data_IF_885281897084
#
_entry.id   IF_885281897084
#
_cell.length_a   1.000
_cell.length_b   1.000
_cell.length_c   1.000
_cell.angle_alpha   90.00
_cell.angle_beta   90.00
_cell.angle_gamma   90.00
#
_symmetry.space_group_name_H-M   'P 1'
#
loop_
_entity.id
_entity.type
_entity.pdbx_description
1 polymer ?
#
# COMPACT_ATOMS: atom_id res chain seq x y z
N UNK A 1 -2.42 19.97 -18.77
CA UNK A 1 -1.34 18.83 -19.40
C UNK A 1 -0.16 18.90 -18.05
N UNK A 2 -0.40 18.37 -16.82
CA UNK A 2 -0.19 18.39 -16.02
C UNK A 2 -0.81 17.32 -14.71
N UNK A 3 -1.49 16.48 -14.61
CA UNK A 3 -1.89 15.96 -13.20
C UNK A 3 -3.07 14.77 -13.66
N UNK A 4 -2.28 13.88 -13.84
CA UNK A 4 -3.11 12.50 -14.14
C UNK A 4 -1.88 11.52 -13.83
N UNK A 5 -1.04 11.35 -13.07
CA UNK A 5 -0.33 10.87 -12.83
C UNK A 5 -0.25 10.34 -11.22
N UNK A 6 -1.61 9.70 -10.40
CA UNK A 6 -1.04 9.55 -9.05
C UNK A 6 -2.28 8.68 -8.53
N UNK A 7 -2.81 7.52 -8.95
CA UNK A 7 -3.78 6.56 -8.14
C UNK A 7 -3.02 4.90 -8.89
N UNK A 8 -2.46 4.33 -8.14
CA UNK A 8 -2.63 2.80 -8.16
C UNK A 8 -1.15 2.39 -7.12
N UNK A 9 -1.37 1.83 -5.78
CA UNK A 9 0.00 1.62 -4.83
C UNK A 9 0.41 0.02 -5.54
N UNK A 10 1.89 0.33 -5.53
CA UNK A 10 2.46 -0.74 -5.40
C UNK A 10 2.36 -1.58 -4.46
N UNK A 11 2.55 -3.00 -4.17
CA UNK A 11 2.63 -3.93 -3.26
C UNK A 11 4.11 -3.80 -2.62
N UNK A 12 4.15 -3.56 -1.16
CA UNK A 12 4.79 -3.48 -0.69
C UNK A 12 4.61 -4.41 0.79
N UNK A 13 4.98 -5.44 1.46
CA UNK A 13 5.42 -6.30 2.22
C UNK A 13 5.71 -5.30 3.52
N UNK A 14 5.23 -6.15 4.24
CA UNK A 14 4.46 -6.59 5.58
C UNK A 14 6.04 -6.72 6.50
N UNK A 15 6.36 -5.73 7.15
CA UNK A 15 7.40 -6.15 8.18
C UNK A 15 6.66 -6.47 9.63
N UNK A 16 6.96 -7.50 10.12
CA UNK A 16 6.87 -8.29 11.37
C UNK A 16 8.12 -7.90 12.49
N UNK A 17 7.67 -7.02 13.19
CA UNK A 17 8.74 -6.64 14.11
C UNK A 17 8.72 -7.37 15.26
N UNK A 18 9.55 -8.27 15.33
CA UNK A 18 10.16 -9.49 16.17
C UNK A 18 10.73 -8.31 17.36
N UNK A 19 10.19 -8.56 18.93
CA UNK A 19 10.70 -8.61 19.93
C UNK A 19 12.32 -8.85 20.55
N UNK A 20 12.58 -7.86 21.09
CA UNK A 20 14.17 -7.66 21.59
C UNK A 20 13.75 -7.58 23.28
N UNK A 21 14.13 -8.67 23.33
CA UNK A 21 14.14 -8.71 25.18
C UNK A 21 15.74 -8.56 25.66
N UNK A 22 16.39 -7.79 26.39
CA UNK A 22 17.60 -7.22 26.71
C UNK A 22 18.38 -8.02 28.14
N UNK A 23 18.99 -9.44 27.82
CA UNK A 23 20.05 -9.35 28.83
C UNK A 23 21.36 -9.20 28.81
N UNK A 24 21.92 -8.27 29.14
CA UNK A 24 23.33 -8.04 29.54
C UNK A 24 24.11 -9.41 29.73
N UNK A 25 25.00 -9.59 29.12
CA UNK A 25 26.62 -10.03 29.82
C UNK A 25 27.72 -9.74 28.93
N UNK A 26 29.25 -9.54 29.06
CA UNK A 26 29.82 -9.63 28.16
C UNK A 26 30.75 -10.72 28.86
N UNK A 27 31.20 -11.60 27.52
CA UNK A 27 32.42 -12.19 27.88
C UNK A 27 32.46 -12.71 26.29
N UNK A 28 34.14 -12.01 25.61
CA UNK A 28 34.75 -12.24 24.72
C UNK A 28 35.15 -14.25 24.66
N UNK A 29 34.43 -14.31 23.69
CA UNK A 29 35.08 -15.73 23.11
C UNK A 29 34.73 -15.94 21.57
N UNK A 30 35.71 -16.05 21.20
CA UNK A 30 35.87 -16.32 19.91
C UNK A 30 35.37 -17.89 20.07
N UNK A 31 34.99 -17.88 18.97
CA UNK A 31 34.42 -19.55 19.09
C UNK A 31 33.93 -19.97 17.43
N UNK A 32 34.73 -20.76 16.49
CA UNK A 32 34.34 -21.21 15.57
C UNK A 32 33.38 -21.70 15.58
N UNK A 33 31.89 -21.32 14.90
CA UNK A 33 31.06 -22.60 14.16
C UNK A 33 31.28 -23.22 13.44
N UNK A 34 32.57 -24.45 13.48
CA UNK A 34 32.25 -25.54 12.67
C UNK A 34 30.70 -25.96 12.95
N UNK A 35 30.26 -25.81 12.15
CA UNK A 35 28.74 -27.04 11.85
C UNK A 35 27.72 -25.89 10.45
N UNK A 36 28.05 -26.07 9.38
CA UNK A 36 26.75 -26.31 8.62
C UNK A 36 27.57 -26.89 7.33
N UNK A 37 28.56 -27.49 7.04
CA UNK A 37 29.54 -28.83 6.64
C UNK A 37 27.59 -29.41 5.87
N UNK A 38 27.15 -30.11 4.55
CA UNK A 38 25.83 -29.96 3.93
C UNK A 38 26.44 -32.00 4.05
N UNK A 39 25.58 -32.29 5.15
CA UNK A 39 26.09 -34.03 5.68
C UNK A 39 25.18 -34.45 4.46
N UNK A 40 23.45 -33.95 4.22
CA UNK A 40 22.27 -35.07 3.46
C UNK A 40 22.76 -35.13 2.12
N UNK A 41 23.49 -33.85 1.53
CA UNK A 41 23.51 -34.21 0.39
C UNK A 41 24.76 -34.99 -0.67
N UNK A 42 25.40 -34.43 0.27
CA UNK A 42 27.13 -35.19 -0.49
C UNK A 42 26.95 -36.49 0.29
N UNK A 43 26.26 -37.41 1.35
CA UNK A 43 26.32 -38.23 1.79
C UNK A 43 25.28 -38.79 0.58
N UNK A 44 24.13 -38.40 0.40
CA UNK A 44 23.42 -38.79 -0.46
C UNK A 44 24.31 -39.33 -1.87
N UNK A 45 24.89 -38.03 -2.57
CA UNK A 45 25.68 -38.30 -3.88
C UNK A 45 26.84 -39.51 -3.66
N UNK A 46 27.31 -39.66 -2.14
CA UNK A 46 28.61 -40.35 -2.34
C UNK A 46 27.54 -42.06 -2.16
N UNK A 47 26.55 -41.99 -1.86
CA UNK A 47 25.27 -43.06 -1.23
C UNK A 47 25.09 -43.58 -2.99
N UNK A 48 24.60 -43.01 -3.67
CA UNK A 48 24.22 -42.97 -4.94
C UNK A 48 25.20 -43.64 -6.17
N UNK A 49 26.48 -43.08 -5.91
CA UNK A 49 27.69 -43.29 -6.64
C UNK A 49 27.89 -44.96 -6.40
N UNK A 50 28.01 -45.35 -4.81
CA UNK A 50 28.19 -46.15 -4.24
C UNK A 50 27.06 -47.41 -4.44
N UNK A 51 25.99 -47.14 -5.11
CA UNK A 51 24.96 -47.99 -5.39
C UNK A 51 24.80 -48.34 -6.87
N UNK A 52 25.49 -47.61 -7.55
CA UNK A 52 25.74 -47.17 -8.97
C UNK A 52 26.91 -48.74 -9.68
N UNK A 53 27.42 -48.69 -8.29
CA UNK A 53 29.16 -49.69 -8.41
C UNK A 53 28.43 -51.00 -8.19
N UNK A 54 27.20 -51.14 -7.46
CA UNK A 54 26.60 -52.64 -7.35
C UNK A 54 25.58 -53.17 -8.35
N UNK A 55 25.28 -52.35 -9.20
CA UNK A 55 24.60 -52.83 -10.45
C UNK A 55 25.09 -53.32 -12.02
N UNK A 56 25.89 -53.49 -11.97
CA UNK A 56 26.72 -53.68 -13.46
C UNK A 56 26.37 -54.66 -13.91
N UNK A 57 25.63 -55.88 -13.49
CA UNK A 57 24.94 -56.44 -13.88
C UNK A 57 23.56 -57.21 -14.12
N UNK A 58 23.20 -57.59 -15.18
CA UNK A 58 22.31 -57.88 -15.56
C UNK A 58 20.60 -57.59 -15.81
N UNK A 59 20.01 -56.58 -16.12
CA UNK A 59 19.17 -56.65 -17.22
C UNK A 59 18.38 -55.42 -17.69
N UNK A 60 18.10 -54.87 -19.05
CA UNK A 60 17.80 -53.65 -19.38
C UNK A 60 16.08 -53.32 -19.83
N UNK A 61 15.41 -53.02 -18.70
CA UNK A 61 14.54 -52.85 -18.63
C UNK A 61 13.80 -51.94 -17.37
N UNK A 62 14.13 -51.37 -16.55
CA UNK A 62 13.60 -50.22 -15.85
C UNK A 62 14.20 -48.70 -15.93
N UNK A 63 14.04 -48.48 -17.39
CA UNK A 63 14.16 -47.15 -17.25
C UNK A 63 13.10 -46.04 -17.90
N UNK A 64 11.84 -46.10 -16.99
CA UNK A 64 10.71 -45.37 -17.08
C UNK A 64 9.88 -44.78 -15.96
N UNK A 65 10.38 -44.68 -14.84
CA UNK A 65 9.52 -44.56 -13.52
C UNK A 65 10.20 -43.57 -12.38
N UNK A 66 12.16 -43.47 -12.84
CA UNK A 66 12.07 -42.31 -11.91
C UNK A 66 12.34 -41.08 -12.62
N UNK A 67 11.77 -40.03 -13.19
CA UNK A 67 12.24 -38.78 -14.15
C UNK A 67 12.69 -37.99 -12.84
N UNK A 68 14.09 -38.01 -12.79
CA UNK A 68 15.02 -36.86 -11.81
C UNK A 68 15.55 -36.01 -12.81
N UNK A 69 14.84 -35.32 -13.30
CA UNK A 69 15.72 -33.90 -14.26
C UNK A 69 16.72 -33.13 -13.36
N UNK A 70 17.85 -33.40 -13.84
CA UNK A 70 18.64 -32.88 -13.45
C UNK A 70 18.81 -31.50 -13.99
N UNK A 71 17.97 -31.07 -15.17
CA UNK A 71 17.80 -29.23 -15.31
C UNK A 71 16.67 -28.62 -14.21
N UNK A 72 16.11 -29.32 -13.43
CA UNK A 72 15.30 -29.26 -12.67
C UNK A 72 16.31 -28.93 -10.95
N UNK A 73 17.00 -29.79 -10.56
CA UNK A 73 18.06 -29.72 -9.43
C UNK A 73 18.79 -28.59 -9.50
N UNK A 74 19.41 -28.46 -11.08
CA UNK A 74 20.21 -26.97 -11.38
C UNK A 74 19.54 -25.73 -11.02
N UNK A 75 17.90 -25.63 -11.44
CA UNK A 75 17.07 -24.75 -11.52
C UNK A 75 16.95 -24.30 -9.89
N UNK A 76 16.73 -25.47 -9.19
CA UNK A 76 16.67 -25.29 -7.52
C UNK A 76 17.33 -25.15 -6.87
N UNK A 77 18.72 -24.99 -7.31
CA UNK A 77 19.82 -24.88 -6.70
C UNK A 77 20.51 -23.29 -7.28
N UNK A 78 19.74 -22.52 -8.57
CA UNK A 78 20.06 -21.39 -8.54
C UNK A 78 19.20 -20.13 -8.25
N UNK A 79 17.90 -20.89 -8.02
CA UNK A 79 16.62 -20.21 -7.27
C UNK A 79 17.51 -20.08 -5.56
N UNK A 80 17.69 -20.90 -5.26
CA UNK A 80 18.71 -21.08 -3.65
C UNK A 80 19.61 -19.89 -3.78
N UNK A 81 20.57 -20.07 -4.79
CA UNK A 81 21.60 -19.04 -4.56
C UNK A 81 21.25 -17.63 -4.84
N UNK A 82 20.17 -17.31 -5.67
CA UNK A 82 19.14 -16.13 -5.80
C UNK A 82 19.04 -15.62 -4.76
N UNK A 83 17.84 -16.31 -4.23
CA UNK A 83 17.38 -16.30 -2.37
C UNK A 83 18.45 -15.75 -1.23
N UNK A 84 19.40 -16.73 -1.28
CA UNK A 84 20.55 -16.61 -0.99
C UNK A 84 21.41 -14.65 -0.86
N UNK A 85 21.38 -14.09 -2.13
CA UNK A 85 22.06 -12.95 -2.80
C UNK A 85 20.95 -12.09 -2.26
N UNK A 86 19.78 -12.21 -2.62
CA UNK A 86 18.88 -11.24 -2.10
C UNK A 86 18.54 -11.10 -0.91
N UNK A 87 18.81 -12.22 0.23
CA UNK A 87 19.13 -11.92 1.70
C UNK A 87 20.16 -10.96 1.80
N UNK A 88 21.23 -11.69 1.69
CA UNK A 88 22.70 -10.17 1.55
C UNK A 88 22.11 -8.81 1.16
N UNK A 89 21.56 -8.58 0.13
CA UNK A 89 21.27 -7.74 -0.54
C UNK A 89 20.08 -6.81 0.79
N UNK A 90 19.24 -8.00 1.39
CA UNK A 90 18.53 -7.05 2.43
C UNK A 90 19.34 -6.19 3.83
N UNK A 91 20.17 -7.47 4.13
CA UNK A 91 21.62 -6.95 5.51
C UNK A 91 22.07 -6.08 5.13
N UNK A 92 22.59 -5.68 3.43
CA UNK A 92 23.25 -4.32 3.19
C UNK A 92 22.63 -3.39 3.53
N UNK A 93 21.39 -3.34 2.84
CA UNK A 93 19.85 -2.11 3.35
C UNK A 93 19.71 -1.47 4.49
N UNK A 94 20.01 -2.64 5.38
CA UNK A 94 19.50 -2.28 6.89
C UNK A 94 20.91 -2.03 6.95
N UNK A 95 21.99 -2.31 7.43
CA UNK A 95 22.87 -1.55 7.68
C UNK A 95 23.23 -0.35 7.10
N UNK A 96 22.95 -0.05 5.84
CA UNK A 96 23.06 1.40 5.33
C UNK A 96 22.11 1.71 5.68
N UNK A 97 20.63 1.60 6.47
CA UNK A 97 19.43 2.33 7.23
C UNK A 97 20.29 2.63 8.14
N UNK A 98 20.38 1.49 9.30
CA UNK A 98 21.13 1.80 10.63
C UNK A 98 22.23 3.11 10.87
N UNK A 99 23.24 2.72 9.47
CA UNK A 99 24.45 4.00 9.99
C UNK A 99 23.51 5.18 9.35
N UNK A 100 23.21 5.56 8.59
CA UNK A 100 22.24 6.96 8.22
C UNK A 100 21.24 6.91 9.25
N UNK A 101 20.81 6.33 9.61
CA UNK A 101 20.24 7.03 11.07
C UNK A 101 20.89 7.27 12.53
N UNK A 102 22.14 6.59 12.38
CA UNK A 102 23.42 6.50 13.52
C UNK A 102 24.12 8.11 12.78
N UNK A 103 23.98 8.16 11.46
CA UNK A 103 24.99 9.62 11.21
C UNK A 103 23.59 10.69 11.34
N UNK A 104 22.53 10.77 11.72
CA UNK A 104 21.25 11.86 11.92
C UNK A 104 21.24 11.73 13.18
N UNK A 105 21.57 10.57 14.15
CA UNK A 105 21.69 10.69 15.19
C UNK A 105 22.84 12.06 15.94
N UNK A 106 23.68 11.58 15.31
CA UNK A 106 25.22 11.74 15.54
C UNK A 106 24.92 13.65 15.27
N UNK A 107 24.75 13.85 14.39
CA UNK A 107 24.42 15.03 13.52
C UNK A 107 23.47 16.05 14.49
N UNK A 108 22.23 15.46 15.06
CA UNK A 108 21.32 16.19 16.24
C UNK A 108 21.91 16.14 17.16
N UNK A 109 22.48 15.34 17.60
CA UNK A 109 23.80 15.58 18.76
C UNK A 109 24.65 16.77 18.82
N UNK A 110 24.75 16.75 17.63
CA UNK A 110 26.58 18.15 17.33
C UNK A 110 25.44 19.12 17.42
N UNK A 111 24.22 19.47 16.44
CA UNK A 111 23.29 20.79 16.97
C UNK A 111 22.75 20.62 17.91
N UNK A 112 22.28 20.03 18.81
CA UNK A 112 22.26 19.99 20.51
C UNK A 112 23.20 20.49 21.15
N UNK A 113 24.49 19.99 20.89
CA UNK A 113 25.88 20.55 21.55
C UNK A 113 26.26 22.19 21.10
N UNK A 114 25.96 22.46 20.14
CA UNK A 114 26.02 23.92 19.35
C UNK A 114 24.71 24.83 19.69
N UNK A 115 23.44 24.56 20.24
CA UNK A 115 22.77 25.05 20.50
C UNK A 115 23.01 25.37 21.99
N UNK A 116 23.53 24.24 22.92
CA UNK A 116 23.83 23.98 24.34
C UNK A 116 24.98 25.70 24.78
N UNK A 117 26.05 25.66 24.07
CA UNK A 117 26.68 26.88 24.04
C UNK A 117 26.25 27.57 23.42
N UNK A 118 25.38 28.34 22.96
CA UNK A 118 24.45 29.65 22.49
C UNK A 118 23.61 29.86 23.54
N UNK A 119 24.00 31.01 23.48
CA UNK A 119 23.05 32.23 24.98
C UNK A 119 21.58 32.37 24.21
N UNK A 120 20.60 31.48 25.09
CA UNK A 120 19.52 31.44 24.57
C UNK A 120 19.07 32.71 24.64
N UNK A 121 18.31 33.10 23.68
CA UNK A 121 17.23 34.56 23.20
C UNK A 121 16.31 34.04 24.14
N UNK A 122 15.84 35.07 25.01
CA UNK A 122 14.20 35.05 25.60
C UNK A 122 12.96 34.94 24.60
N UNK A 123 12.97 34.23 25.54
CA UNK A 123 11.26 33.48 24.64
C UNK A 123 10.31 34.85 23.84
N UNK A 124 10.81 34.99 23.12
CA UNK A 124 9.87 36.15 22.32
C UNK A 124 8.48 35.81 21.84
N UNK A 125 7.43 35.78 22.75
CA UNK A 125 5.91 35.53 23.11
C UNK A 125 5.31 36.66 22.24
N UNK A 126 5.65 36.97 20.68
CA UNK A 126 4.89 37.40 19.82
C UNK A 126 4.77 36.59 18.53
N UNK A 127 3.55 35.98 18.71
CA UNK A 127 3.32 35.65 17.44
C UNK A 127 3.08 36.91 16.40
N UNK A 128 4.16 36.97 15.62
CA UNK A 128 4.31 38.23 14.75
C UNK A 128 2.88 38.02 13.71
N UNK A 129 1.72 38.86 13.78
CA UNK A 129 1.07 38.99 12.66
C UNK A 129 1.80 38.78 11.65
N UNK A 130 2.21 38.52 10.30
CA UNK A 130 2.31 38.63 9.40
C UNK A 130 1.11 39.06 8.44
N UNK A 131 1.87 39.83 7.47
CA UNK A 131 0.69 40.89 6.76
C UNK A 131 1.00 40.18 5.56
N UNK A 132 -0.52 40.58 4.60
CA UNK A 132 -0.45 39.96 2.86
C UNK A 132 0.59 41.20 2.51
N UNK A 133 0.98 42.40 3.15
CA UNK A 133 1.65 43.54 2.50
C UNK A 133 3.29 43.10 2.78
N UNK A 134 3.41 42.65 3.83
CA UNK A 134 4.75 42.07 4.49
C UNK A 134 5.27 41.29 3.14
N UNK A 135 4.08 40.25 2.97
CA UNK A 135 4.59 38.72 1.95
C UNK A 135 4.69 39.73 0.84
N UNK A 136 4.09 40.61 0.02
CA UNK A 136 4.15 41.18 -0.91
C UNK A 136 5.42 41.97 -1.33
N UNK A 137 5.88 42.28 -0.25
CA UNK A 137 7.43 43.07 0.10
C UNK A 137 8.42 42.07 -0.20
N UNK A 138 8.08 41.10 0.69
CA UNK A 138 9.70 40.81 0.75
C UNK A 138 9.22 39.12 0.39
N UNK A 139 9.81 38.81 -0.74
CA UNK A 139 10.03 37.27 -1.18
C UNK A 139 10.54 36.36 -0.65
N UNK A 140 11.58 36.64 0.27
CA UNK A 140 12.40 35.57 1.12
C UNK A 140 11.14 34.80 2.19
N UNK A 141 10.36 35.74 2.96
CA UNK A 141 9.67 35.94 3.33
C UNK A 141 8.29 35.16 3.11
N UNK A 142 7.75 35.46 1.61
CA UNK A 142 7.19 34.90 0.80
C UNK A 142 7.12 33.30 1.07
N UNK A 143 8.05 32.97 0.50
CA UNK A 143 8.60 31.59 0.09
C UNK A 143 8.43 30.45 1.49
N UNK A 144 9.06 31.27 2.51
CA UNK A 144 8.92 30.89 3.69
C UNK A 144 7.47 30.45 4.66
N UNK A 145 6.68 31.56 4.14
CA UNK A 145 5.26 31.57 4.40
C UNK A 145 4.76 30.12 3.51
N UNK A 146 4.59 30.07 2.08
CA UNK A 146 3.89 29.55 1.14
C UNK A 146 4.94 27.48 1.54
N UNK A 147 6.10 27.65 2.02
CA UNK A 147 6.73 26.24 2.36
C UNK A 147 6.03 25.59 3.91
N UNK A 148 5.59 27.07 4.99
CA UNK A 148 4.85 26.61 6.02
C UNK A 148 3.47 25.77 5.53
N UNK A 149 2.80 26.67 4.65
CA UNK A 149 1.54 26.38 4.07
C UNK A 149 1.69 25.00 3.51
N UNK A 150 2.60 24.67 2.96
CA UNK A 150 2.44 22.58 2.64
C UNK A 150 2.50 22.19 3.63
N UNK A 151 3.66 22.31 4.52
CA UNK A 151 3.87 21.30 5.47
C UNK A 151 2.75 21.28 6.11
N UNK A 152 1.99 22.52 6.30
CA UNK A 152 0.49 22.55 7.29
C UNK A 152 -1.13 22.00 6.44
N UNK A 153 -0.75 21.92 5.32
CA UNK A 153 -1.60 21.24 4.68
C UNK A 153 -1.89 19.80 4.43
N UNK A 154 0.11 19.46 4.64
CA UNK A 154 -0.13 17.82 5.08
C UNK A 154 -0.16 17.01 6.11
N UNK A 155 0.27 18.22 7.27
CA UNK A 155 -0.60 17.60 8.60
C UNK A 155 -1.59 17.75 9.12
N UNK A 156 -2.49 18.91 8.06
CA UNK A 156 -3.96 18.68 8.10
C UNK A 156 -4.88 17.41 7.44
N UNK A 157 -3.50 16.95 6.31
CA UNK A 157 -4.48 15.75 5.71
C UNK A 157 -4.17 14.62 6.60
N UNK A 158 -3.23 14.38 7.29
CA UNK A 158 -2.27 13.20 8.47
C UNK A 158 -3.67 13.23 9.37
N UNK A 159 -3.91 14.37 9.67
CA UNK A 159 -4.86 15.09 11.37
C UNK A 159 -6.13 14.16 10.59
N UNK A 160 -6.39 14.68 9.32
CA UNK A 160 -8.09 14.44 8.80
C UNK A 160 -8.39 12.61 8.52
N UNK A 161 -7.64 11.86 8.11
CA UNK A 161 -7.08 11.03 7.69
C UNK A 161 -7.25 10.01 8.66
N UNK A 162 -6.03 10.53 9.96
CA UNK A 162 -6.07 9.68 11.33
C UNK A 162 -7.73 10.04 12.28
N UNK A 163 -8.66 11.10 12.00
CA UNK A 163 -10.05 11.41 12.05
C UNK A 163 -10.99 10.36 12.09
N UNK A 164 -10.51 10.06 10.55
CA UNK A 164 -11.45 9.01 9.65
C UNK A 164 -12.00 7.48 10.19
N UNK A 165 -10.20 7.31 10.70
CA UNK A 165 -9.83 5.93 11.43
C UNK A 165 -10.67 6.43 12.86
N UNK A 166 -11.41 7.07 13.29
CA UNK A 166 -11.70 7.51 14.84
C UNK A 166 -11.00 7.85 15.69
N UNK A 167 -9.40 8.32 14.79
CA UNK A 167 -8.90 8.20 16.07
C UNK A 167 -8.82 10.07 16.40
N UNK A 168 -9.27 10.78 17.55
CA UNK A 168 -9.49 11.61 17.45
C UNK A 168 -8.19 12.77 18.23
N UNK A 169 -7.61 13.19 17.48
CA UNK A 169 -6.72 14.26 18.28
C UNK A 169 -6.83 15.85 18.65
N UNK A 170 -6.60 16.44 19.72
CA UNK A 170 -6.71 17.32 20.05
C UNK A 170 -5.51 18.39 19.02
N UNK A 171 -6.43 19.65 18.27
CA UNK A 171 -5.94 20.42 17.85
C UNK A 171 -4.75 21.00 18.27
N UNK A 172 -5.13 21.70 19.15
CA UNK A 172 -4.02 22.51 20.12
C UNK A 172 -2.98 21.64 20.36
N UNK A 173 -2.32 20.79 20.93
CA UNK A 173 -1.77 19.68 21.19
C UNK A 173 -0.95 19.42 19.80
N UNK A 174 -1.71 19.01 18.84
CA UNK A 174 -0.84 18.84 17.75
C UNK A 174 -0.50 20.13 16.74
N UNK A 175 -1.07 21.30 17.01
CA UNK A 175 -0.21 22.74 16.31
C UNK A 175 0.84 22.99 17.56
N UNK A 176 0.47 22.82 18.42
CA UNK A 176 1.93 22.77 19.54
C UNK A 176 2.88 21.76 19.52
N UNK A 177 3.06 20.42 19.09
CA UNK A 177 3.89 19.47 18.60
C UNK A 177 4.19 20.13 17.37
N UNK A 178 3.55 20.49 16.53
CA UNK A 178 4.53 21.29 15.29
C UNK A 178 5.39 22.22 15.15
N UNK A 179 5.16 22.96 15.86
CA UNK A 179 5.75 23.91 16.52
C UNK A 179 7.06 23.58 17.17
N UNK A 180 6.83 22.86 18.16
CA UNK A 180 8.08 23.21 18.93
C UNK A 180 8.96 21.97 18.05
N UNK A 181 8.33 21.33 17.05
CA UNK A 181 9.44 20.29 16.48
C UNK A 181 10.24 21.25 15.43
N UNK A 182 9.76 22.45 14.89
CA UNK A 182 10.54 23.16 14.24
C UNK A 182 11.80 23.85 14.90
N UNK A 183 10.97 24.43 16.05
CA UNK A 183 11.47 25.40 17.12
C UNK A 183 13.26 24.58 17.56
N UNK A 184 12.81 23.24 17.57
CA UNK A 184 13.88 22.57 18.78
C UNK A 184 12.85 22.47 19.84
N UNK A 185 12.23 22.81 20.24
CA UNK A 185 11.94 22.42 21.98
C UNK A 185 10.71 21.62 22.07
N UNK A 186 11.39 20.36 21.92
CA UNK A 186 10.32 19.32 21.65
C UNK A 186 9.88 18.96 23.14
N UNK A 187 8.89 18.37 23.76
CA UNK A 187 8.50 18.77 24.77
C UNK A 187 8.39 17.31 25.68
N UNK A 188 8.32 16.37 25.22
CA UNK A 188 9.14 14.62 25.35
C UNK A 188 10.02 14.37 25.60
N UNK A 189 10.52 13.35 26.18
CA UNK A 189 11.52 12.64 25.79
C UNK A 189 11.63 11.76 24.38
N UNK A 190 12.57 11.23 23.86
CA UNK A 190 12.91 10.94 22.92
C UNK A 190 11.99 8.84 22.98
N UNK A 191 12.07 8.54 24.18
CA UNK A 191 11.23 7.99 25.01
C UNK A 191 9.62 7.37 25.08
N UNK A 192 9.31 8.44 25.53
CA UNK A 192 7.53 9.00 25.55
C UNK A 192 7.37 9.34 24.34
N UNK A 193 8.00 10.25 23.35
CA UNK A 193 7.64 10.42 22.13
C UNK A 193 7.34 9.24 21.37
N UNK A 194 8.46 8.45 21.46
CA UNK A 194 8.57 6.79 20.53
C UNK A 194 7.40 6.17 21.22
N UNK A 195 7.09 6.25 22.41
CA UNK A 195 5.93 5.02 22.98
C UNK A 195 4.78 5.74 22.91
N UNK A 196 4.55 6.67 22.68
CA UNK A 196 2.69 7.68 22.43
C UNK A 196 2.62 7.64 20.57
N UNK A 197 4.11 6.94 19.81
CA UNK A 197 3.61 6.97 18.16
C UNK A 197 3.55 5.66 18.16
N UNK A 198 3.47 4.58 18.74
CA UNK A 198 3.80 2.99 18.59
C UNK A 198 1.94 3.01 19.23
N UNK A 199 1.47 3.57 20.59
CA UNK A 199 -0.01 3.62 21.07
C UNK A 199 -0.71 4.10 20.13
N UNK A 200 -0.47 5.23 19.30
CA UNK A 200 -1.05 5.85 18.31
C UNK A 200 -1.41 5.29 16.98
N UNK A 201 -0.44 4.39 16.97
CA UNK A 201 -0.18 3.65 15.69
C UNK A 201 -1.57 2.31 15.77
N UNK A 202 -1.24 1.70 17.37
CA UNK A 202 -2.07 0.77 17.59
C UNK A 202 -3.59 0.91 17.41
N UNK A 203 -3.69 2.37 18.39
CA UNK A 203 -5.24 2.88 18.33
C UNK A 203 -5.78 2.85 16.69
N UNK A 204 -5.07 3.46 16.27
CA UNK A 204 -5.28 3.82 14.35
C UNK A 204 -5.95 2.39 14.22
N UNK A 205 -4.86 1.40 14.29
CA UNK A 205 -5.19 -0.21 13.73
C UNK A 205 -6.22 -0.76 14.27
N UNK A 206 -6.22 -1.04 15.22
CA UNK A 206 -7.38 -1.37 16.39
C UNK A 206 -8.66 -0.52 15.46
N UNK A 207 -8.82 0.72 15.41
CA UNK A 207 -10.12 1.55 14.97
C UNK A 207 -10.52 0.80 13.67
N UNK A 208 -9.21 0.70 12.99
CA UNK A 208 -9.70 0.37 11.01
C UNK A 208 -9.80 -1.30 10.96
N UNK A 209 -9.32 -2.12 11.79
CA UNK A 209 -10.17 -3.47 12.20
C UNK A 209 -11.95 -3.43 12.82
N UNK A 210 -12.17 -2.20 13.83
CA UNK A 210 -13.56 -2.63 13.98
C UNK A 210 -14.31 -1.33 12.82
N UNK A 211 -13.71 -0.77 12.16
CA UNK A 211 -14.49 -0.56 10.85
C UNK A 211 -14.59 -1.52 9.93
N UNK A 212 -13.56 -2.25 9.50
CA UNK A 212 -13.72 -3.71 8.43
C UNK A 212 -14.48 -4.79 9.39
N UNK A 213 -14.60 -5.05 10.55
CA UNK A 213 -15.99 -5.56 10.70
C UNK A 213 -17.39 -5.16 10.76
N UNK A 214 -17.57 -3.91 11.02
CA UNK A 214 -18.64 -3.08 10.43
C UNK A 214 -18.82 -3.06 9.30
N UNK A 215 -17.57 -2.70 7.99
CA UNK A 215 -18.36 -3.14 6.72
C UNK A 215 -18.53 -4.68 6.18
N UNK A 216 -18.00 -5.51 6.91
CA UNK A 216 -17.79 -6.93 6.33
C UNK A 216 -19.53 -7.20 6.71
N UNK A 217 -20.48 -6.18 8.01
CA UNK A 217 -21.54 -6.65 8.79
C UNK A 217 -22.93 -6.31 7.61
N UNK A 218 -22.32 -4.91 7.13
CA UNK A 218 -23.09 -4.08 6.28
C UNK A 218 -23.15 -4.87 4.86
N UNK A 219 -22.16 -5.53 4.21
CA UNK A 219 -21.91 -5.84 3.25
C UNK A 219 -22.49 -7.55 3.17
N UNK A 220 -22.34 -8.33 3.84
CA UNK A 220 -23.20 -9.07 4.06
C UNK A 220 -25.10 -9.07 4.31
N UNK A 221 -24.98 -8.18 5.40
CA UNK A 221 -26.77 -7.47 5.02
C UNK A 221 -27.30 -7.03 3.51
N UNK A 222 -26.41 -6.42 3.39
CA UNK A 222 -26.47 -5.78 2.16
C UNK A 222 -26.67 -7.02 0.93
N UNK A 223 -25.96 -7.59 1.13
CA UNK A 223 -25.83 -8.60 0.11
C UNK A 223 -27.14 -9.91 -0.45
N UNK A 224 -27.44 -9.60 0.91
CA UNK A 224 -28.71 -10.77 1.50
C UNK A 224 -29.44 -10.46 0.71
N UNK A 225 -30.43 -9.51 0.27
CA UNK A 225 -31.09 -8.61 -0.66
C UNK A 225 -30.92 -8.89 -2.01
N UNK A 226 -29.44 -7.68 -1.97
CA UNK A 226 -28.44 -7.94 -3.46
C UNK A 226 -29.46 -9.33 -4.37
N UNK A 227 -28.83 -10.26 -3.68
CA UNK A 227 -28.74 -11.81 -4.74
C UNK A 227 -29.83 -12.25 -5.02
N UNK A 228 -31.37 -11.93 -3.92
CA UNK A 228 -32.15 -12.08 -4.24
C UNK A 228 -32.80 -11.11 -5.30
N UNK A 229 -32.84 -10.24 -5.65
CA UNK A 229 -33.06 -9.34 -6.94
C UNK A 229 -33.02 -10.40 -8.30
N UNK A 230 -34.16 -10.47 -8.91
CA UNK A 230 -34.19 -10.64 -10.63
C UNK A 230 -32.87 -9.96 -11.38
N UNK A 231 -32.45 -10.76 -12.01
CA UNK A 231 -31.32 -10.51 -12.98
C UNK A 231 -30.00 -10.21 -12.51
N UNK A 232 -29.68 -10.32 -11.05
CA UNK A 232 -28.42 -10.24 -10.16
C UNK A 232 -27.70 -11.47 -10.80
N UNK A 233 -26.42 -11.38 -11.10
CA UNK A 233 -25.14 -12.53 -11.31
C UNK A 233 -24.03 -12.36 -11.21
N UNK A 234 -23.74 -13.41 -11.16
CA UNK A 234 -22.39 -13.65 -10.39
C UNK A 234 -21.41 -12.93 -11.68
N UNK A 235 -20.10 -12.66 -11.19
CA UNK A 235 -18.79 -12.75 -12.28
C UNK A 235 -17.92 -13.77 -11.89
N UNK A 236 -17.00 -14.19 -12.50
CA UNK A 236 -16.02 -15.23 -12.33
C UNK A 236 -14.83 -14.13 -11.21
N UNK A 237 -14.96 -13.23 -11.50
CA UNK A 237 -13.84 -12.30 -10.80
C UNK A 237 -13.99 -12.19 -9.44
N UNK A 238 -15.68 -12.64 -9.06
CA UNK A 238 -15.68 -12.23 -7.72
C UNK A 238 -16.45 -11.05 -7.52
N UNK A 239 -17.44 -10.54 -8.41
CA UNK A 239 -18.19 -9.45 -7.85
C UNK A 239 -19.74 -10.03 -8.58
N UNK A 240 -20.68 -8.92 -8.13
CA UNK A 240 -22.51 -9.63 -8.45
C UNK A 240 -22.39 -8.44 -9.19
N UNK A 241 -23.63 -8.23 -9.91
CA UNK A 241 -23.89 -7.63 -10.79
C UNK A 241 -25.93 -7.58 -11.51
N UNK A 242 -25.85 -6.30 -12.18
CA UNK A 242 -27.18 -6.39 -12.71
C UNK A 242 -27.06 -5.24 -13.71
N UNK A 243 -27.65 -5.61 -15.40
CA UNK A 243 -27.26 -5.20 -16.55
C UNK A 243 -29.23 -3.92 -16.17
N UNK A 244 -28.38 -2.98 -15.89
CA UNK A 244 -29.77 -1.94 -16.35
C UNK A 244 -30.12 -1.76 -17.22
N UNK A 245 -29.16 -1.51 -18.33
CA UNK A 245 -29.76 -0.84 -19.36
C UNK A 245 -28.42 -2.17 -20.47
N UNK A 246 -28.59 -2.93 -21.39
CA UNK A 246 -27.84 -3.98 -22.07
C UNK A 246 -27.04 -2.93 -23.06
N UNK A 247 -27.80 -1.85 -23.74
CA UNK A 247 -27.43 -0.80 -25.27
C UNK A 247 -27.18 -1.98 -26.43
N UNK A 248 -26.70 -1.28 -27.21
CA UNK A 248 -26.79 -2.03 -28.65
C UNK A 248 -25.53 -1.60 -29.06
N UNK A 249 -25.24 -2.44 -30.21
CA UNK A 249 -23.87 -2.73 -31.30
C UNK A 249 -22.94 -3.49 -30.41
N UNK A 250 -22.06 -4.79 -31.15
CA UNK A 250 -20.77 -5.34 -30.63
C UNK A 250 -19.76 -4.48 -30.12
N UNK A 251 -19.31 -4.46 -28.89
CA UNK A 251 -17.69 -3.86 -28.38
C UNK A 251 -17.19 -5.16 -29.09
N UNK A 252 -15.56 -4.31 -29.61
CA UNK A 252 -14.55 -5.58 -30.28
C UNK A 252 -13.15 -4.84 -28.98
N UNK A 253 -12.86 -5.80 -29.11
CA UNK A 253 -11.62 -5.42 -28.12
C UNK A 253 -10.16 -4.34 -28.41
N UNK A 254 -10.19 -3.80 -29.57
CA UNK A 254 -9.85 -3.13 -29.69
C UNK A 254 -10.59 -1.14 -29.95
N UNK A 255 -11.60 -1.50 -29.64
CA UNK A 255 -12.56 -0.29 -29.38
C UNK A 255 -12.29 0.70 -28.17
N UNK A 256 -12.08 2.06 -28.77
CA UNK A 256 -11.96 3.35 -27.89
C UNK A 256 -13.32 3.27 -27.48
N UNK A 257 -13.57 3.23 -26.16
CA UNK A 257 -14.56 3.34 -25.32
C UNK A 257 -14.69 5.05 -24.29
N UNK A 258 -15.72 5.69 -24.21
CA UNK A 258 -15.74 6.43 -23.11
C UNK A 258 -17.14 5.70 -22.45
N UNK A 259 -16.41 5.64 -20.92
CA UNK A 259 -17.36 5.66 -19.80
C UNK A 259 -17.85 6.61 -18.96
N UNK A 260 -18.78 6.59 -18.26
CA UNK A 260 -18.76 7.70 -17.19
C UNK A 260 -19.34 6.37 -16.16
N UNK A 261 -18.86 6.45 -14.26
CA UNK A 261 -18.70 6.17 -13.36
C UNK A 261 -19.14 6.76 -11.98
N UNK A 262 -20.49 6.26 -11.47
CA UNK A 262 -21.03 6.76 -9.93
C UNK A 262 -20.65 5.25 -9.09
N UNK A 263 -19.97 5.88 -8.13
CA UNK A 263 -19.33 5.16 -7.27
C UNK A 263 -20.38 5.72 -5.56
N UNK A 264 -20.45 4.79 -4.90
CA UNK A 264 -21.11 5.18 -3.79
C UNK A 264 -20.58 3.76 -2.94
N UNK A 265 -20.66 4.26 -1.51
CA UNK A 265 -20.92 3.01 -0.42
C UNK A 265 -22.41 2.18 -0.08
N UNK A 266 -22.33 1.62 0.34
CA UNK A 266 -23.70 0.64 0.89
C UNK A 266 -25.01 1.29 1.07
N UNK A 267 -24.28 2.22 2.18
CA UNK A 267 -25.01 2.90 2.49
C UNK A 267 -25.61 4.09 1.45
N UNK A 268 -25.26 4.30 0.48
CA UNK A 268 -25.89 5.45 -1.08
C UNK A 268 -24.94 6.66 -0.34
N UNK A 269 -24.18 6.56 0.18
CA UNK A 269 -23.02 7.76 0.17
C UNK A 269 -22.14 7.82 -1.15
N UNK A 270 -22.14 9.13 -1.73
CA UNK A 270 -21.42 9.20 -2.63
C UNK A 270 -20.41 9.21 -3.08
N UNK A 271 -19.23 8.61 -3.42
CA UNK A 271 -17.87 8.72 -2.92
C UNK A 271 -17.09 9.45 -4.52
N UNK A 272 -18.12 9.33 -5.74
CA UNK A 272 -17.23 9.72 -7.25
C UNK A 272 -18.65 10.21 -7.85
N UNK A 273 -19.00 10.93 -8.28
CA UNK A 273 -20.23 10.72 -10.05
C UNK A 273 -19.56 11.59 -10.53
N UNK A 274 -19.35 10.67 -11.64
CA UNK A 274 -18.61 11.44 -12.83
C UNK A 274 -19.43 12.32 -13.77
N UNK A 275 -20.76 11.80 -13.64
CA UNK A 275 -21.81 12.71 -14.74
C UNK A 275 -21.93 14.01 -14.32
N UNK A 276 -22.38 14.13 -12.64
CA UNK A 276 -22.31 15.15 -12.00
C UNK A 276 -21.08 16.30 -12.15
N UNK A 277 -19.86 15.36 -12.46
CA UNK A 277 -19.09 16.20 -12.85
C UNK A 277 -18.61 16.76 -13.91
N UNK A 278 -19.43 16.44 -14.76
CA UNK A 278 -19.14 16.22 -16.83
C UNK A 278 -17.54 15.59 -17.17
N UNK A 279 -17.40 14.55 -16.64
CA UNK A 279 -16.40 13.85 -16.59
C UNK A 279 -16.53 12.87 -17.28
N UNK A 280 -15.71 11.94 -18.26
CA UNK A 280 -15.95 11.08 -19.03
C UNK A 280 -14.39 10.18 -18.91
N UNK A 281 -14.15 9.27 -19.35
CA UNK A 281 -13.01 8.54 -19.11
C UNK A 281 -13.11 8.03 -20.44
N UNK A 282 -11.76 8.18 -21.53
CA UNK A 282 -12.04 7.27 -22.64
C UNK A 282 -10.65 6.73 -22.88
N UNK A 283 -10.44 5.72 -23.46
CA UNK A 283 -9.51 4.69 -23.20
C UNK A 283 -9.67 3.65 -24.47
N UNK A 284 -8.94 3.23 -24.76
CA UNK A 284 -8.77 1.52 -25.81
C UNK A 284 -9.73 0.64 -24.67
N UNK A 285 -10.52 -0.19 -24.67
CA UNK A 285 -10.96 -1.94 -24.16
C UNK A 285 -9.55 -2.18 -22.89
N UNK A 286 -8.93 -2.73 -23.61
CA UNK A 286 -7.51 -3.44 -22.90
C UNK A 286 -7.03 -1.96 -21.58
N UNK A 287 -7.02 -1.31 -21.75
CA UNK A 287 -6.43 0.22 -20.83
C UNK A 287 -6.66 0.27 -19.71
N UNK A 288 -8.39 -0.16 -19.69
CA UNK A 288 -8.93 0.29 -18.56
C UNK A 288 -8.67 -0.94 -17.62
N UNK A 289 -8.69 -0.74 -15.78
CA UNK A 289 -8.67 -1.50 -14.89
C UNK A 289 -9.29 -2.99 -15.27
N UNK A 290 -8.84 -4.05 -14.89
CA UNK A 290 -9.13 -5.27 -14.77
C UNK A 290 -11.05 -4.86 -14.81
N UNK A 291 -11.39 -5.11 -13.05
CA UNK A 291 -12.40 -4.60 -13.17
C UNK A 291 -13.82 -4.49 -13.95
N UNK A 292 -13.65 -2.51 -14.27
CA UNK A 292 -14.28 -2.24 -15.24
C UNK A 292 -13.91 -2.53 -16.77
N UNK A 293 -12.78 -3.48 -16.87
CA UNK A 293 -12.94 -4.60 -18.13
C UNK A 293 -14.33 -5.65 -18.31
N UNK A 294 -14.13 -6.40 -17.17
CA UNK A 294 -15.09 -6.85 -17.40
C UNK A 294 -16.29 -6.94 -17.39
N UNK A 295 -16.80 -5.85 -16.66
CA UNK A 295 -17.68 -4.77 -16.41
C UNK A 295 -18.34 -4.70 -17.88
N UNK A 296 -17.73 -3.80 -18.68
CA UNK A 296 -17.84 -3.49 -20.16
C UNK A 296 -18.12 -4.81 -20.74
N UNK A 297 -17.60 -5.41 -20.77
CA UNK A 297 -17.82 -6.64 -21.37
C UNK A 297 -19.48 -7.57 -21.54
N UNK A 298 -19.91 -7.28 -20.09
CA UNK A 298 -21.44 -7.34 -19.95
C UNK A 298 -22.14 -6.99 -20.89
N UNK A 299 -21.80 -5.61 -21.20
CA UNK A 299 -22.35 -4.43 -22.10
C UNK A 299 -22.46 -3.96 -23.26
N UNK A 300 -23.19 -3.95 -24.55
CA UNK A 300 -23.14 -2.63 -25.63
C UNK A 300 -23.08 -1.79 -25.64
N UNK A 301 -22.98 -1.03 -27.01
CA UNK A 301 -22.99 0.60 -27.02
C UNK A 301 -24.25 1.31 -26.18
N UNK A 302 -23.99 2.02 -25.17
CA UNK A 302 -24.87 3.34 -24.78
C UNK A 302 -25.19 2.10 -23.46
N UNK A 303 -24.61 1.02 -22.97
CA UNK A 303 -24.79 0.03 -22.23
C UNK A 303 -24.89 0.93 -20.72
N UNK A 304 -25.80 0.44 -19.66
CA UNK A 304 -25.40 0.64 -18.20
C UNK A 304 -25.62 -0.57 -17.20
N UNK A 305 -24.45 -0.67 -16.72
CA UNK A 305 -24.97 -1.84 -15.37
C UNK A 305 -24.34 -1.29 -14.18
N UNK A 306 -24.86 -1.91 -12.92
CA UNK A 306 -24.26 -1.89 -11.43
C UNK A 306 -23.80 -2.79 -11.10
N UNK A 307 -22.71 -3.34 -10.64
CA UNK A 307 -22.12 -4.23 -9.90
C UNK A 307 -21.61 -3.80 -7.75
N UNK A 308 -21.74 -4.50 -7.53
CA UNK A 308 -21.24 -4.70 -6.35
C UNK A 308 -19.85 -5.14 -5.94
N UNK A 309 -19.04 -4.75 -5.66
CA UNK A 309 -17.39 -5.26 -5.34
C UNK A 309 -16.92 -5.20 -4.06
N UNK A 310 -16.78 -6.08 -4.07
CA UNK A 310 -15.82 -6.64 -2.84
C UNK A 310 -14.68 -5.62 -2.56
N UNK A 311 -13.85 -5.64 -1.54
CA UNK A 311 -13.38 -4.82 -1.16
C UNK A 311 -11.96 -4.93 -1.61
N UNK A 312 -11.72 -6.33 -2.18
CA UNK A 312 -10.26 -6.99 -2.49
C UNK A 312 -10.06 -6.75 -3.83
N UNK A 313 -11.18 -6.01 -4.79
CA UNK A 313 -11.58 -5.59 -5.97
C UNK A 313 -11.50 -3.89 -6.21
N UNK A 314 -11.75 -3.59 -4.49
CA UNK A 314 -11.30 -2.02 -5.05
C UNK A 314 -10.51 -1.48 -4.31
N UNK A 315 -10.80 -0.82 -2.76
CA UNK A 315 -10.00 -0.33 -2.46
C UNK A 315 -9.21 -0.90 -1.19
N UNK A 316 -9.73 -2.24 -1.16
CA UNK A 316 -8.88 -3.18 0.27
C UNK A 316 -9.19 -2.80 1.65
N UNK A 317 -8.65 -3.17 2.28
CA UNK A 317 -8.19 -3.16 3.88
C UNK A 317 -8.17 -1.48 4.16
N UNK A 318 -7.04 -0.88 3.37
CA UNK A 318 -6.62 0.61 3.43
C UNK A 318 -7.79 1.52 3.44
N UNK A 319 -8.55 1.25 2.51
CA UNK A 319 -9.65 2.26 2.51
C UNK A 319 -9.05 3.20 1.39
N UNK A 320 -10.00 4.46 1.08
CA UNK A 320 -9.05 5.50 0.49
C UNK A 320 -9.62 6.88 1.06
N UNK A 321 -9.39 7.35 2.55
CA UNK A 321 -9.81 8.53 3.69
C UNK A 321 -9.81 9.43 3.11
N UNK A 322 -10.77 10.78 3.32
CA UNK A 322 -11.72 10.55 4.33
C UNK A 322 -12.88 9.85 3.67
N UNK A 323 -13.00 9.44 2.35
CA UNK A 323 -14.26 8.74 1.57
C UNK A 323 -14.60 7.35 1.45
N UNK A 324 -13.72 6.54 1.67
CA UNK A 324 -13.87 5.03 1.78
C UNK A 324 -13.57 4.57 3.05
N UNK A 325 -13.96 4.15 3.81
CA UNK A 325 -13.46 3.22 5.22
C UNK A 325 -12.83 2.05 4.53
N UNK A 326 -12.03 1.62 5.33
CA UNK A 326 -11.21 0.02 5.82
C UNK A 326 -12.49 -0.86 5.21
N UNK A 327 -12.09 -1.78 4.78
CA UNK A 327 -13.15 -2.90 3.60
C UNK A 327 -14.00 -2.43 3.56
N UNK A 328 -14.61 -1.51 2.77
CA UNK A 328 -15.79 -0.92 2.32
C UNK A 328 -15.82 -2.27 1.25
N UNK A 329 -17.31 -2.49 0.92
CA UNK A 329 -17.72 -2.39 -1.08
C UNK A 329 -18.22 -1.49 -0.80
N UNK A 330 -18.37 -1.55 -2.44
CA UNK A 330 -18.78 -0.47 -3.16
C UNK A 330 -19.76 -1.02 -4.07
N UNK A 331 -20.73 0.08 -4.15
CA UNK A 331 -21.26 0.08 -5.77
C UNK A 331 -20.92 0.60 -6.90
N UNK A 332 -21.02 0.50 -7.75
CA UNK A 332 -20.44 0.88 -9.05
C UNK A 332 -21.70 1.13 -10.29
N UNK A 333 -22.26 2.52 -10.79
CA UNK A 333 -22.69 2.56 -11.58
C UNK A 333 -22.43 2.63 -13.07
N UNK A 334 -21.51 1.90 -13.76
CA UNK A 334 -21.14 1.96 -15.04
C UNK A 334 -21.59 2.19 -16.65
N UNK A 335 -21.58 3.45 -17.22
CA UNK A 335 -22.26 3.49 -18.29
C UNK A 335 -21.79 3.52 -19.39
N UNK A 336 -21.52 3.23 -20.40
CA UNK A 336 -20.83 3.68 -21.82
C UNK A 336 -21.26 4.59 -22.21
N UNK A 337 -20.66 5.89 -22.54
CA UNK A 337 -21.18 7.22 -23.21
C UNK A 337 -21.17 7.12 -24.50
N UNK A 338 -19.73 6.52 -25.12
CA UNK A 338 -19.94 5.86 -26.61
C UNK A 338 -18.99 5.57 -26.63
N UNK A 339 -18.69 5.21 -28.19
CA UNK A 339 -17.45 3.97 -28.91
C UNK A 339 -17.43 4.78 -30.27
N UNK A 340 -16.03 4.47 -29.82
CA UNK A 340 -15.03 4.97 -31.43
C UNK A 340 -14.49 3.59 -32.10
N UNK A 341 -15.10 3.34 -32.82
CA UNK A 341 -14.20 2.07 -33.60
C UNK A 341 -12.89 2.59 -34.08
N UNK A 342 -12.13 1.30 -34.14
CA UNK A 342 -10.90 1.57 -34.80
C UNK A 342 -10.55 1.28 -36.22
N UNK A 343 -11.84 1.41 -37.07
CA UNK A 343 -12.05 1.40 -38.48
C UNK A 343 -12.63 2.52 -39.47
N UNK A 344 -11.78 3.30 -39.24
CA UNK A 344 -12.06 4.45 -39.94
C UNK A 344 -10.64 5.37 -40.15
N UNK A 345 -9.74 4.32 -40.69
CA UNK A 345 -8.42 5.36 -41.18
C UNK A 345 -8.20 4.44 -42.38
#
# INVERSE_FOLDING_TARGET
MAALYRVWPSINLTFTVGFFCTCFFISTAYSEEKNNSLPGLLQFAQEYEARKAQLSDNTPEAFSQTGIQLPQIKLKILQQQLHASQRREQQYREQLQQQQADFQSLNNNLQLLAKKNSPLPPASSTRSTLTIDALKKNEQLRQAYAAGIAIGQDALTIHQDNQSYGQSLDKQAYLAGITDAIEGRILLSPTELHTALIASEASIENNKEKQKAQQATLAKHFLDNWKKQKEVKSDPMGYDYKINYLGQGKIKDNDVISIVVKESLLDGTVVSDMDLQNKSLTLPLDNYPPLFQSAIRHLQNHGEITFVVPPELAYGDEGYPPSVPPGASLIYTLRIADIQNASIQ
#
